data_IF_141268626075
#
_entry.id   IF_141268626075
#
_cell.length_a   1.000
_cell.length_b   1.000
_cell.length_c   1.000
_cell.angle_alpha   90.00
_cell.angle_beta   90.00
_cell.angle_gamma   90.00
#
_symmetry.space_group_name_H-M   'P 1'
#
loop_
_entity.id
_entity.type
_entity.pdbx_description
1 polymer ?
#
# COMPACT_ATOMS: atom_id res chain seq x y z
N UNK A 1 -3.41 2.15 12.63
CA UNK A 1 -2.92 1.74 11.09
C UNK A 1 -3.55 -0.09 11.31
N UNK A 2 -3.97 -0.24 9.89
CA UNK A 2 -5.02 -1.47 9.86
C UNK A 2 -4.24 -2.09 8.33
N UNK A 3 -4.25 -3.50 8.16
CA UNK A 3 -3.48 -4.08 7.22
C UNK A 3 -4.50 -5.06 6.58
N UNK A 4 -4.91 -5.08 5.37
CA UNK A 4 -5.28 -5.98 4.59
C UNK A 4 -5.09 -6.67 3.27
N UNK A 5 -4.98 -7.29 2.87
CA UNK A 5 -5.01 -7.79 1.26
C UNK A 5 -6.49 -8.01 0.43
N UNK A 6 -6.03 -7.39 -0.75
CA UNK A 6 -7.10 -7.15 -1.56
C UNK A 6 -6.79 -8.03 -3.13
N UNK A 7 -7.56 -8.62 -3.69
CA UNK A 7 -7.44 -9.29 -4.80
C UNK A 7 -8.20 -8.77 -6.01
N UNK A 8 -7.50 -7.95 -6.80
CA UNK A 8 -8.30 -7.41 -8.03
C UNK A 8 -8.57 -8.30 -9.05
N UNK A 9 -9.44 -7.88 -10.10
CA UNK A 9 -10.51 -8.36 -10.68
C UNK A 9 -9.22 -9.22 -11.92
N UNK A 10 -8.18 -8.64 -12.21
CA UNK A 10 -7.21 -9.25 -12.82
C UNK A 10 -6.41 -10.24 -12.06
N UNK A 11 -6.40 -10.86 -10.60
CA UNK A 11 -6.33 -12.22 -9.62
C UNK A 11 -5.01 -11.57 -9.14
N UNK A 12 -4.42 -10.53 -9.34
CA UNK A 12 -3.35 -10.09 -8.65
C UNK A 12 -3.73 -9.52 -7.58
N UNK A 13 -2.86 -10.02 -6.40
CA UNK A 13 -2.77 -9.91 -4.97
C UNK A 13 -1.91 -8.62 -4.26
N UNK A 14 -2.90 -7.37 -3.54
CA UNK A 14 -1.96 -6.03 -3.55
C UNK A 14 -2.47 -6.39 -1.68
N UNK A 15 -1.63 -5.86 -1.10
CA UNK A 15 -1.23 -5.56 0.38
C UNK A 15 -1.24 -4.09 0.51
N UNK A 16 -2.62 -3.88 1.17
CA UNK A 16 -2.90 -1.99 1.93
C UNK A 16 -2.79 -2.52 3.31
N UNK A 17 -2.21 -0.81 3.44
CA UNK A 17 -2.64 -0.67 4.39
C UNK A 17 -3.05 0.92 4.65
N UNK A 18 -3.77 1.41 6.06
CA UNK A 18 -4.83 2.67 6.51
C UNK A 18 -4.58 2.98 7.66
N UNK A 19 -5.14 4.02 8.12
CA UNK A 19 -5.44 4.82 9.32
C UNK A 19 -6.46 3.91 9.95
N UNK A 20 -7.45 3.61 9.57
CA UNK A 20 -8.69 2.69 9.39
C UNK A 20 -9.20 1.58 8.87
N UNK A 21 -10.33 0.86 9.39
CA UNK A 21 -10.40 -0.12 8.33
C UNK A 21 -11.33 0.37 6.89
N UNK A 22 -12.42 1.58 7.37
CA UNK A 22 -13.27 2.45 6.48
C UNK A 22 -12.40 2.70 5.03
N UNK A 23 -11.53 2.90 4.99
CA UNK A 23 -10.22 3.27 4.89
C UNK A 23 -9.73 2.57 3.27
N UNK A 24 -9.65 1.13 3.91
CA UNK A 24 -9.46 -0.04 2.78
C UNK A 24 -10.56 -0.32 2.26
N UNK A 25 -11.59 -0.59 3.23
CA UNK A 25 -12.94 -1.03 2.45
C UNK A 25 -13.42 0.04 1.57
N UNK A 26 -13.33 1.50 1.68
CA UNK A 26 -13.46 2.27 0.29
C UNK A 26 -12.37 2.29 0.00
N UNK A 27 -11.24 2.16 -0.42
CA UNK A 27 -10.65 1.68 -1.76
C UNK A 27 -10.71 0.45 -2.61
N UNK A 28 -11.01 -0.99 -1.63
CA UNK A 28 -11.45 -2.02 -2.42
C UNK A 28 -13.09 -1.69 -3.17
N UNK A 29 -14.07 -0.59 -2.33
CA UNK A 29 -14.83 -0.24 -3.14
C UNK A 29 -14.98 0.86 -4.16
N UNK A 30 -14.18 2.01 -4.04
CA UNK A 30 -14.04 3.38 -4.72
C UNK A 30 -12.88 2.98 -6.01
N UNK A 31 -12.48 2.22 -6.30
CA UNK A 31 -12.09 1.84 -7.39
C UNK A 31 -12.76 2.55 -8.61
N UNK A 32 -11.44 3.74 -9.21
CA UNK A 32 -12.43 4.79 -9.66
C UNK A 32 -13.65 4.18 -11.42
N UNK A 33 -12.98 2.17 -11.34
CA UNK A 33 -13.91 1.31 -12.31
C UNK A 33 -15.12 0.46 -11.65
N UNK A 34 -15.72 0.51 -10.08
CA UNK A 34 -16.42 -0.10 -10.01
C UNK A 34 -16.40 -1.04 -9.44
N UNK A 35 -16.14 -1.62 -8.30
CA UNK A 35 -16.14 -2.96 -7.19
C UNK A 35 -15.50 -3.79 -7.67
N UNK A 36 -13.80 -4.15 -8.04
CA UNK A 36 -12.82 -4.72 -8.89
C UNK A 36 -12.12 -5.52 -7.58
N UNK A 37 -12.10 -4.97 -6.72
CA UNK A 37 -11.26 -5.70 -5.68
C UNK A 37 -11.83 -6.63 -4.33
N UNK A 38 -11.59 -7.85 -4.22
CA UNK A 38 -12.43 -9.06 -3.21
C UNK A 38 -11.49 -8.61 -2.00
N UNK A 39 -11.54 -8.43 -1.11
CA UNK A 39 -10.44 -8.35 0.56
C UNK A 39 -10.85 -9.83 0.69
N UNK A 40 -9.54 -10.25 1.23
CA UNK A 40 -9.09 -11.39 1.52
C UNK A 40 -8.81 -11.83 2.31
N UNK A 41 -8.10 -10.80 3.63
CA UNK A 41 -7.40 -11.20 4.86
C UNK A 41 -7.14 -9.88 5.43
N UNK A 42 -7.62 -9.59 6.62
CA UNK A 42 -7.17 -8.93 7.79
C UNK A 42 -5.52 -9.24 8.32
N UNK A 43 -4.61 -8.69 8.56
CA UNK A 43 -3.80 -8.78 9.19
C UNK A 43 -3.84 -8.36 10.60
N UNK A 44 -3.41 -8.77 11.56
CA UNK A 44 -3.40 -8.38 13.05
C UNK A 44 -2.06 -8.07 13.93
N UNK A 45 -0.99 -8.84 13.13
CA UNK A 45 0.49 -8.54 13.30
C UNK A 45 1.39 -9.02 12.34
N UNK A 46 1.45 -7.76 11.04
CA UNK A 46 2.41 -8.01 9.71
C UNK A 46 3.96 -7.62 10.39
N UNK A 47 4.99 -8.32 10.20
CA UNK A 47 6.31 -7.61 10.26
C UNK A 47 6.48 -6.98 9.52
N UNK A 48 7.74 -6.11 10.70
CA UNK A 48 8.31 -5.18 9.99
C UNK A 48 8.57 -5.08 8.82
N UNK A 49 9.33 -5.97 8.08
CA UNK A 49 9.61 -6.16 6.50
C UNK A 49 8.39 -5.97 6.36
N UNK A 50 7.79 -6.93 5.97
CA UNK A 50 6.36 -6.83 5.18
C UNK A 50 5.49 -5.40 4.96
N UNK A 51 5.58 -4.94 6.20
CA UNK A 51 4.73 -3.22 6.12
C UNK A 51 5.71 -2.68 5.56
N UNK A 52 7.05 -2.65 5.62
CA UNK A 52 7.58 -1.46 4.68
C UNK A 52 7.99 -2.02 3.31
N UNK A 53 7.98 -3.10 2.80
CA UNK A 53 8.52 -3.30 1.38
C UNK A 53 7.54 -3.99 0.71
N UNK A 54 5.92 -4.80 1.30
CA UNK A 54 4.96 -5.23 0.65
C UNK A 54 3.60 -4.63 1.18
N UNK A 55 3.78 -3.79 1.62
CA UNK A 55 2.73 -2.49 1.91
C UNK A 55 2.30 -1.80 1.38
N UNK A 56 1.28 -1.42 0.36
CA UNK A 56 0.95 -0.01 -0.41
C UNK A 56 0.13 0.88 0.92
N UNK A 57 0.56 1.87 1.00
CA UNK A 57 -0.70 2.86 1.78
C UNK A 57 -1.64 3.35 0.49
N UNK A 58 -2.82 3.20 1.23
CA UNK A 58 -3.69 3.96 0.85
C UNK A 58 -4.86 5.12 1.91
N UNK A 59 -4.38 4.94 2.87
CA UNK A 59 -5.58 5.68 3.80
C UNK A 59 -4.57 7.01 3.03
N UNK A 60 -6.22 8.25 3.53
CA UNK A 60 -5.84 9.55 3.07
C UNK A 60 -4.84 11.33 4.00
N UNK A 61 -4.46 9.94 5.34
CA UNK A 61 -3.59 10.52 5.56
C UNK A 61 -1.87 10.57 5.18
N UNK A 62 -0.93 11.33 5.83
CA UNK A 62 0.19 11.33 4.92
C UNK A 62 1.18 9.69 5.63
N UNK A 63 2.07 8.99 4.39
CA UNK A 63 2.46 8.01 4.55
C UNK A 63 3.16 7.61 5.85
N UNK A 64 3.13 6.56 6.45
CA UNK A 64 3.81 6.42 7.71
C UNK A 64 4.85 6.20 7.82
N UNK A 65 6.12 6.86 8.75
CA UNK A 65 7.39 6.80 8.44
C UNK A 65 7.57 5.66 8.57
N UNK A 66 7.40 4.21 9.40
CA UNK A 66 7.30 3.08 9.26
C UNK A 66 7.40 1.94 7.95
N UNK A 67 6.81 3.33 6.56
CA UNK A 67 6.84 2.02 5.94
C UNK A 67 7.39 3.19 4.77
N UNK A 68 8.25 4.36 4.72
CA UNK A 68 9.14 5.12 4.38
C UNK A 68 10.77 4.59 4.55
N UNK A 69 11.17 3.57 3.34
CA UNK A 69 12.18 3.15 3.52
C UNK A 69 12.78 3.62 2.70
N UNK A 70 13.83 4.44 3.28
CA UNK A 70 14.79 5.11 2.49
C UNK A 70 15.26 3.93 1.33
N UNK A 71 15.11 4.73 0.02
CA UNK A 71 15.75 3.89 -1.07
C UNK A 71 17.60 4.02 -1.29
N UNK A 72 17.96 3.74 -1.60
CA UNK A 72 19.50 3.88 -2.61
C UNK A 72 19.43 5.32 -3.12
N UNK A 73 20.28 6.20 -2.27
CA UNK A 73 19.96 7.48 -3.83
C UNK A 73 20.89 7.10 -4.60
N UNK A 74 21.41 7.38 -5.51
CA UNK A 74 22.33 7.88 -6.55
C UNK A 74 23.32 9.15 -6.47
N UNK A 75 23.99 8.51 -5.96
CA UNK A 75 24.78 10.27 -5.92
C UNK A 75 25.77 10.59 -6.98
N UNK A 76 25.55 10.34 -8.16
CA UNK A 76 25.94 9.82 -8.98
C UNK A 76 25.14 10.75 -10.49
N UNK A 77 24.53 10.11 -10.42
CA UNK A 77 22.89 10.98 -11.07
C UNK A 77 22.44 11.76 -10.71
N UNK A 78 22.49 11.74 -9.08
CA UNK A 78 21.40 12.69 -7.88
C UNK A 78 19.80 12.38 -8.59
N UNK A 79 19.56 10.83 -8.83
CA UNK A 79 18.10 10.33 -9.26
C UNK A 79 17.82 9.27 -8.17
N UNK A 80 16.65 9.32 -7.69
CA UNK A 80 15.96 8.45 -7.11
C UNK A 80 16.00 7.13 -7.88
N UNK A 81 16.60 5.73 -7.83
CA UNK A 81 16.38 4.65 -8.59
C UNK A 81 14.98 4.95 -9.32
N UNK A 82 13.78 5.54 -8.78
CA UNK A 82 12.19 5.16 -9.37
C UNK A 82 11.68 6.63 -9.73
N UNK A 83 11.13 6.66 -10.81
CA UNK A 83 10.82 7.93 -11.22
C UNK A 83 9.46 8.57 -10.46
N UNK A 84 9.33 9.63 -10.20
CA UNK A 84 8.55 10.43 -8.78
C UNK A 84 7.18 10.74 -9.62
N UNK A 85 6.87 10.08 -10.66
CA UNK A 85 5.17 10.45 -11.12
C UNK A 85 4.19 9.55 -10.76
N UNK A 86 3.36 10.01 -9.46
CA UNK A 86 2.35 9.78 -8.77
C UNK A 86 1.45 11.15 -8.98
#
# INVERSE_FOLDING_TARGET
MKFASCKDINGKIEYIAADSEDEIEVYCENGVLGSEKELLHWYTNPTPIMVSHHFVWVGKGKRPPQMKISRPFNYVTKESYVNNSF
#
